data_IF_955876071886
#
_entry.id   IF_955876071886
#
_cell.length_a   1.000
_cell.length_b   1.000
_cell.length_c   1.000
_cell.angle_alpha   90.00
_cell.angle_beta   90.00
_cell.angle_gamma   90.00
#
_symmetry.space_group_name_H-M   'P 1'
#
loop_
_entity.id
_entity.type
_entity.pdbx_description
1 polymer ?
#
# COMPACT_ATOMS: atom_id res chain seq x y z
N UNK A 1 14.14 -33.85 -31.78
CA UNK A 1 14.01 -33.88 -30.80
C UNK A 1 13.33 -35.19 -29.87
N UNK A 2 13.92 -36.36 -29.46
CA UNK A 2 13.31 -37.69 -28.89
C UNK A 2 12.47 -36.80 -27.39
N UNK A 3 10.94 -37.11 -27.80
CA UNK A 3 10.49 -37.03 -26.40
C UNK A 3 10.87 -37.94 -25.54
N UNK A 4 11.08 -37.55 -24.30
CA UNK A 4 10.91 -38.43 -23.17
C UNK A 4 9.65 -38.95 -22.62
N UNK A 5 9.85 -40.47 -22.66
CA UNK A 5 9.23 -41.36 -22.44
C UNK A 5 9.81 -42.21 -20.98
N UNK A 6 8.72 -42.29 -20.11
CA UNK A 6 8.87 -43.33 -18.85
C UNK A 6 7.49 -44.12 -18.43
N UNK A 7 7.71 -45.51 -17.84
CA UNK A 7 6.39 -46.31 -17.29
C UNK A 7 6.53 -45.26 -16.06
N UNK A 8 5.40 -45.22 -15.27
CA UNK A 8 4.54 -44.87 -13.86
C UNK A 8 3.06 -44.45 -14.11
N UNK A 9 2.96 -43.63 -13.08
CA UNK A 9 2.04 -42.92 -12.83
C UNK A 9 1.39 -41.73 -13.79
N UNK A 10 0.57 -41.17 -13.95
CA UNK A 10 -0.10 -40.01 -14.98
C UNK A 10 0.06 -38.98 -13.98
N UNK A 11 0.18 -37.96 -13.74
CA UNK A 11 0.26 -36.90 -13.12
C UNK A 11 -1.27 -35.68 -12.49
N UNK A 12 -2.16 -36.83 -13.92
CA UNK A 12 -3.04 -35.75 -13.88
C UNK A 12 -4.43 -36.69 -13.01
N UNK A 13 -4.45 -38.09 -14.09
CA UNK A 13 -5.36 -39.17 -13.96
C UNK A 13 -5.25 -40.26 -13.35
N UNK A 14 -3.81 -40.00 -12.90
CA UNK A 14 -3.65 -41.22 -11.57
C UNK A 14 -3.40 -42.16 -12.01
N UNK A 15 -3.54 -42.82 -13.41
CA UNK A 15 -3.33 -44.02 -14.20
C UNK A 15 -1.93 -44.47 -14.52
N UNK A 16 -1.52 -45.43 -14.04
CA UNK A 16 -0.56 -45.93 -14.40
C UNK A 16 -0.29 -46.75 -16.33
N UNK A 17 0.96 -46.20 -16.94
CA UNK A 17 1.00 -46.72 -17.95
C UNK A 17 2.12 -46.75 -18.40
N UNK A 18 2.49 -47.76 -19.50
CA UNK A 18 4.13 -47.82 -19.81
C UNK A 18 4.68 -46.77 -20.65
N UNK A 19 4.24 -46.58 -20.59
CA UNK A 19 4.57 -44.78 -21.74
C UNK A 19 3.84 -43.53 -21.23
N UNK A 20 4.53 -42.83 -20.31
CA UNK A 20 4.18 -41.64 -20.15
C UNK A 20 5.36 -40.42 -20.99
N UNK A 21 4.25 -39.22 -21.54
CA UNK A 21 5.06 -37.97 -22.07
C UNK A 21 5.39 -37.27 -21.19
N UNK A 22 6.78 -36.82 -21.21
CA UNK A 22 7.01 -35.53 -20.59
C UNK A 22 6.29 -34.27 -20.85
N UNK A 23 6.25 -33.38 -20.14
CA UNK A 23 5.78 -31.91 -20.15
C UNK A 23 6.64 -31.43 -20.61
N UNK A 24 6.83 -31.02 -22.04
CA UNK A 24 7.88 -30.17 -23.07
C UNK A 24 8.41 -28.69 -22.47
N UNK A 25 7.92 -28.31 -21.43
CA UNK A 25 8.92 -27.14 -20.85
C UNK A 25 9.59 -26.99 -20.04
N UNK A 26 8.95 -28.10 -19.01
CA UNK A 26 9.81 -28.53 -17.51
C UNK A 26 10.55 -30.01 -17.90
N UNK A 27 9.88 -30.93 -18.20
CA UNK A 27 10.62 -32.24 -18.16
C UNK A 27 9.88 -33.01 -17.08
N UNK A 28 9.85 -32.17 -15.81
CA UNK A 28 9.61 -32.67 -14.55
C UNK A 28 8.05 -33.52 -13.98
N UNK A 29 7.19 -33.13 -15.15
CA UNK A 29 5.59 -33.89 -15.00
C UNK A 29 5.38 -34.40 -16.17
N UNK A 30 4.55 -35.44 -16.09
CA UNK A 30 4.35 -37.10 -17.19
C UNK A 30 2.92 -37.10 -17.21
N UNK A 31 2.47 -36.86 -18.55
CA UNK A 31 1.22 -37.59 -18.71
C UNK A 31 0.55 -38.68 -19.87
N UNK A 32 -0.37 -39.40 -19.89
CA UNK A 32 -1.03 -40.01 -20.91
C UNK A 32 -1.19 -39.73 -22.41
N UNK A 33 -1.12 -38.54 -21.94
CA UNK A 33 -1.89 -38.07 -23.48
C UNK A 33 -1.91 -36.20 -23.23
N UNK A 34 -1.90 -35.49 -24.69
CA UNK A 34 -1.64 -33.84 -24.74
C UNK A 34 -2.98 -33.38 -23.56
N UNK A 35 -4.19 -34.44 -23.58
CA UNK A 35 -5.30 -33.79 -22.94
C UNK A 35 -5.39 -34.21 -21.51
N UNK A 36 -4.84 -35.07 -20.86
CA UNK A 36 -4.19 -34.95 -19.43
C UNK A 36 -3.51 -33.79 -19.08
N UNK A 37 -2.29 -33.34 -19.78
CA UNK A 37 -1.23 -32.10 -20.17
C UNK A 37 -1.80 -30.95 -19.35
N UNK A 38 -3.24 -30.66 -21.31
CA UNK A 38 -4.49 -29.39 -20.85
C UNK A 38 -5.09 -29.52 -19.27
N UNK A 39 -6.00 -30.61 -19.31
CA UNK A 39 -6.38 -30.43 -18.16
C UNK A 39 -5.84 -30.07 -16.40
N UNK A 40 -4.23 -30.92 -16.79
CA UNK A 40 -3.70 -30.39 -15.37
C UNK A 40 -3.03 -29.04 -15.57
N UNK A 41 -2.65 -28.45 -16.81
CA UNK A 41 -1.97 -27.12 -17.17
C UNK A 41 -2.45 -26.30 -15.74
N UNK A 42 -3.65 -25.82 -15.24
CA UNK A 42 -4.22 -24.76 -14.10
C UNK A 42 -3.75 -24.67 -12.85
N UNK A 43 -3.27 -26.29 -12.98
CA UNK A 43 -1.99 -25.91 -11.43
C UNK A 43 -0.23 -26.76 -11.58
N UNK A 44 -0.33 -27.39 -12.96
CA UNK A 44 0.98 -27.61 -13.35
C UNK A 44 1.99 -26.02 -13.59
N UNK A 45 1.06 -24.92 -13.89
CA UNK A 45 1.63 -24.01 -14.70
C UNK A 45 2.61 -23.38 -14.06
N UNK A 46 2.15 -23.43 -12.72
CA UNK A 46 2.50 -22.34 -11.68
C UNK A 46 3.97 -22.92 -11.10
N UNK A 47 4.27 -24.18 -11.13
CA UNK A 47 5.06 -24.90 -10.66
C UNK A 47 6.56 -25.52 -12.73
N UNK A 48 5.73 -24.92 -13.39
CA UNK A 48 6.15 -24.85 -14.63
C UNK A 48 7.17 -23.69 -15.25
N UNK A 49 5.74 -23.00 -15.04
CA UNK A 49 6.76 -21.79 -15.59
C UNK A 49 7.91 -20.89 -14.75
N UNK A 50 8.70 -20.61 -15.37
CA UNK A 50 10.05 -19.39 -14.82
C UNK A 50 9.09 -18.28 -14.33
N UNK A 51 9.68 -17.86 -13.09
CA UNK A 51 8.73 -16.63 -12.73
C UNK A 51 8.59 -15.50 -12.95
N UNK A 52 9.58 -15.03 -13.88
CA UNK A 52 8.82 -13.49 -14.26
C UNK A 52 7.62 -14.19 -15.66
N UNK A 53 7.30 -15.18 -15.92
CA UNK A 53 5.88 -15.09 -16.73
C UNK A 53 4.72 -15.79 -15.32
N UNK A 54 5.07 -15.33 -14.70
CA UNK A 54 3.90 -15.64 -13.80
C UNK A 54 3.24 -14.57 -13.08
N UNK A 55 1.89 -14.30 -13.22
CA UNK A 55 1.18 -13.72 -12.85
C UNK A 55 1.14 -13.17 -11.53
N UNK A 56 0.90 -12.08 -10.75
CA UNK A 56 0.38 -12.24 -9.51
C UNK A 56 -0.67 -13.14 -8.33
N UNK A 57 -1.70 -13.57 -9.99
CA UNK A 57 -2.32 -14.91 -8.78
C UNK A 57 -1.97 -15.68 -9.21
N UNK A 58 -0.80 -16.37 -9.98
CA UNK A 58 -0.11 -17.24 -10.04
C UNK A 58 0.74 -17.39 -8.73
N UNK A 59 1.30 -16.65 -8.56
CA UNK A 59 1.90 -16.32 -7.35
C UNK A 59 1.63 -16.59 -6.04
N UNK A 60 0.40 -15.95 -6.09
CA UNK A 60 -0.74 -16.32 -4.84
C UNK A 60 -0.84 -17.38 -4.65
N UNK A 61 -1.04 -18.53 -5.99
CA UNK A 61 -2.03 -19.62 -5.68
C UNK A 61 -0.59 -20.59 -5.58
N UNK A 62 0.83 -19.94 -5.54
CA UNK A 62 1.89 -21.10 -5.16
C UNK A 62 2.19 -20.59 -3.81
N UNK A 63 1.42 -19.64 -3.13
CA UNK A 63 1.35 -19.43 -1.61
C UNK A 63 0.28 -20.05 -0.99
N UNK A 64 -0.95 -20.49 -1.72
CA UNK A 64 -2.26 -20.92 -1.35
C UNK A 64 -1.91 -22.54 -1.08
N UNK A 65 -1.28 -22.52 -2.66
CA UNK A 65 -0.81 -24.41 -2.36
C UNK A 65 -0.08 -24.88 -1.45
N UNK A 66 0.85 -23.93 -1.13
CA UNK A 66 2.20 -24.17 -0.15
C UNK A 66 1.82 -24.16 1.25
N UNK A 67 0.45 -23.42 1.68
CA UNK A 67 0.04 -22.46 3.03
C UNK A 67 1.07 -21.53 3.30
N UNK A 68 1.65 -20.91 2.67
CA UNK A 68 2.76 -19.64 3.42
C UNK A 68 1.77 -18.66 3.26
N UNK A 69 2.16 -17.43 3.73
CA UNK A 69 2.13 -15.70 3.52
C UNK A 69 2.37 -15.63 2.31
N UNK A 70 2.34 -14.87 1.16
CA UNK A 70 2.89 -13.66 0.23
C UNK A 70 4.15 -13.21 0.72
N UNK A 71 5.37 -13.69 -0.10
CA UNK A 71 6.50 -12.79 0.38
C UNK A 71 6.48 -11.59 0.50
N UNK A 72 6.82 -10.52 1.88
CA UNK A 72 6.57 -9.50 2.10
C UNK A 72 7.32 -8.52 0.63
N UNK A 73 8.53 -8.99 -0.01
CA UNK A 73 8.69 -8.31 -1.22
C UNK A 73 8.47 -8.18 -2.60
N UNK A 74 6.89 -9.15 -2.83
CA UNK A 74 5.68 -9.46 -3.71
C UNK A 74 5.39 -8.50 -3.47
N UNK A 75 5.56 -7.30 -3.29
CA UNK A 75 4.49 -5.99 -3.17
C UNK A 75 3.34 -5.59 -4.18
N UNK A 76 3.89 -6.24 -5.62
CA UNK A 76 2.70 -6.94 -6.52
C UNK A 76 1.54 -7.91 -5.65
N UNK A 77 1.78 -8.52 -5.48
CA UNK A 77 0.84 -9.80 -4.70
C UNK A 77 -0.03 -8.82 -3.24
N UNK A 78 0.79 -8.96 -2.99
CA UNK A 78 0.45 -7.83 -1.54
C UNK A 78 -0.76 -7.08 -1.81
N UNK A 79 -0.22 -5.77 -2.67
CA UNK A 79 -1.33 -4.75 -3.11
C UNK A 79 -2.85 -5.46 -4.44
N UNK A 80 -2.43 -6.43 -4.65
CA UNK A 80 -3.73 -7.09 -5.94
C UNK A 80 -4.39 -7.93 -4.88
N UNK A 81 -4.01 -8.46 -3.94
CA UNK A 81 -5.19 -9.23 -3.42
C UNK A 81 -5.31 -8.92 -1.77
N UNK A 82 -4.99 -7.58 -1.22
CA UNK A 82 -5.44 -6.85 0.21
C UNK A 82 -4.68 -7.56 0.79
N UNK A 83 -3.65 -8.05 1.39
CA UNK A 83 -2.14 -8.50 2.06
C UNK A 83 -1.64 -7.16 2.40
N UNK A 84 -1.29 -6.10 1.72
CA UNK A 84 -0.64 -4.83 1.79
C UNK A 84 -1.30 -3.90 2.57
N UNK A 85 -3.16 -3.99 2.86
CA UNK A 85 -3.98 -3.23 3.17
C UNK A 85 -4.70 -3.49 4.30
N UNK A 86 -4.41 -4.68 4.74
CA UNK A 86 -4.37 -5.32 6.17
C UNK A 86 -3.73 -5.05 7.14
N UNK A 87 -4.24 -4.77 8.17
CA UNK A 87 -3.73 -3.84 9.36
C UNK A 87 -3.24 -5.17 10.29
N UNK A 88 -3.56 -6.01 10.36
CA UNK A 88 -3.21 -7.03 11.55
C UNK A 88 -2.84 -8.44 11.14
N UNK A 89 -1.75 -8.73 11.45
CA UNK A 89 -1.30 -10.06 10.86
C UNK A 89 -2.30 -11.06 11.00
N UNK A 90 -3.05 -11.26 11.35
CA UNK A 90 -4.09 -12.45 11.63
C UNK A 90 -4.55 -12.45 10.44
N UNK A 91 -5.47 -11.19 9.62
CA UNK A 91 -6.04 -10.90 8.52
C UNK A 91 -5.42 -11.36 7.49
N UNK A 92 -4.02 -11.04 7.16
CA UNK A 92 -3.29 -11.58 6.14
C UNK A 92 -3.80 -13.27 6.08
N UNK A 93 -3.44 -14.20 7.18
CA UNK A 93 -3.78 -15.06 7.52
C UNK A 93 -5.28 -15.62 6.38
N UNK A 94 -6.55 -15.09 7.04
CA UNK A 94 -7.91 -14.81 6.48
C UNK A 94 -7.70 -14.72 5.20
N UNK A 95 -6.63 -14.00 4.42
CA UNK A 95 -6.76 -13.23 3.16
C UNK A 95 -6.42 -14.68 2.34
N UNK A 96 -5.30 -15.46 2.84
CA UNK A 96 -4.48 -16.46 2.48
C UNK A 96 -5.86 -18.26 2.34
N UNK A 97 -6.53 -17.90 3.67
CA UNK A 97 -7.42 -19.20 3.50
C UNK A 97 -8.24 -18.65 2.74
N UNK A 98 -8.88 -17.62 2.64
CA UNK A 98 -10.32 -17.36 1.37
C UNK A 98 -9.44 -17.58 0.14
N UNK A 99 -8.14 -17.15 -0.04
CA UNK A 99 -8.02 -17.52 -1.71
C UNK A 99 -7.29 -19.24 -1.68
N UNK A 100 -7.20 -19.95 -0.57
CA UNK A 100 -6.52 -21.69 -0.59
C UNK A 100 -8.01 -22.22 -1.02
N UNK A 101 -9.43 -21.45 -0.34
CA UNK A 101 -10.69 -22.44 -0.72
C UNK A 101 -11.32 -21.97 -2.15
N UNK A 102 -10.99 -20.82 -2.93
CA UNK A 102 -11.08 -21.32 -4.29
C UNK A 102 -10.00 -21.67 -4.89
N UNK A 103 -8.83 -21.20 -5.13
CA UNK A 103 -7.61 -21.96 -5.83
C UNK A 103 -7.52 -23.60 -5.63
N UNK A 104 -7.04 -23.54 -4.18
CA UNK A 104 -6.81 -25.18 -3.85
C UNK A 104 -7.90 -25.80 -3.43
N UNK A 105 -8.49 -25.55 -3.03
CA UNK A 105 -9.98 -26.81 -2.29
C UNK A 105 -11.31 -26.33 -3.93
N UNK A 106 -11.34 -25.19 -4.43
CA UNK A 106 -12.06 -25.00 -5.32
C UNK A 106 -11.32 -25.48 -7.07
N UNK A 107 -10.28 -26.01 -7.05
CA UNK A 107 -9.31 -26.04 -8.01
C UNK A 107 -9.43 -25.07 -9.14
N UNK A 108 -9.62 -23.89 -8.64
CA UNK A 108 -10.16 -22.50 -9.59
C UNK A 108 -8.16 -22.32 -10.32
N UNK A 109 -8.26 -22.17 -11.79
CA UNK A 109 -7.37 -22.01 -12.11
C UNK A 109 -6.97 -20.24 -11.79
N UNK A 110 -6.00 -20.10 -11.66
CA UNK A 110 -5.34 -18.56 -11.03
C UNK A 110 -5.83 -17.75 -12.05
N UNK A 111 -5.48 -17.85 -13.28
CA UNK A 111 -5.93 -17.05 -14.58
C UNK A 111 -7.53 -16.37 -14.60
N UNK A 112 -8.55 -17.03 -13.47
CA UNK A 112 -9.92 -16.74 -13.59
C UNK A 112 -9.66 -15.18 -12.56
N UNK A 113 -9.04 -15.68 -11.16
CA UNK A 113 -8.61 -15.01 -10.44
C UNK A 113 -8.02 -14.02 -10.67
N UNK A 114 -6.96 -13.56 -11.70
CA UNK A 114 -6.27 -12.73 -12.35
C UNK A 114 -7.11 -11.42 -12.96
N UNK A 115 -7.73 -12.60 -14.04
CA UNK A 115 -9.13 -11.72 -15.10
C UNK A 115 -10.00 -10.74 -14.19
N UNK A 116 -10.38 -11.61 -13.34
CA UNK A 116 -11.59 -10.74 -12.78
C UNK A 116 -11.02 -9.47 -11.69
N UNK A 117 -9.44 -9.79 -11.47
CA UNK A 117 -9.34 -8.79 -10.47
C UNK A 117 -8.71 -7.25 -11.48
N UNK A 118 -7.81 -7.55 -12.68
CA UNK A 118 -8.27 -6.96 -13.95
C UNK A 118 -9.28 -6.11 -13.97
N UNK A 119 -10.36 -7.01 -14.05
CA UNK A 119 -11.99 -6.44 -14.45
C UNK A 119 -12.43 -5.93 -13.56
N UNK A 120 -12.17 -5.84 -12.32
CA UNK A 120 -12.29 -4.64 -11.03
C UNK A 120 -13.97 -5.68 -10.40
N UNK A 121 -14.20 -6.56 -10.65
CA UNK A 121 -15.29 -7.64 -10.29
C UNK A 121 -14.69 -9.03 -9.48
N UNK A 122 -13.65 -8.97 -8.98
CA UNK A 122 -12.88 -10.14 -7.98
C UNK A 122 -14.14 -9.86 -6.82
N UNK A 123 -14.43 -8.89 -6.09
CA UNK A 123 -15.43 -9.04 -4.95
C UNK A 123 -16.24 -9.76 -5.01
N UNK A 124 -16.80 -9.76 -6.12
CA UNK A 124 -18.51 -10.21 -6.85
C UNK A 124 -18.20 -11.53 -7.17
N UNK A 125 -16.92 -11.97 -8.23
CA UNK A 125 -16.78 -13.38 -7.68
C UNK A 125 -16.08 -14.27 -7.05
N UNK A 126 -15.99 -13.68 -5.90
CA UNK A 126 -15.09 -14.61 -4.51
C UNK A 126 -16.92 -14.78 -3.54
N UNK A 127 -17.81 -13.81 -3.51
CA UNK A 127 -19.10 -13.72 -3.40
C UNK A 127 -19.52 -15.12 -4.37
N UNK A 128 -19.70 -15.18 -5.21
CA UNK A 128 -20.44 -15.63 -6.33
C UNK A 128 -19.94 -17.04 -6.32
N UNK A 129 -18.69 -17.38 -6.00
CA UNK A 129 -17.71 -18.73 -5.50
C UNK A 129 -18.18 -19.17 -4.18
N UNK A 130 -18.25 -18.74 -2.97
CA UNK A 130 -18.89 -19.35 -1.98
C UNK A 130 -20.58 -19.40 -1.36
N UNK A 131 -21.17 -18.53 -2.29
CA UNK A 131 -22.58 -18.52 -2.31
C UNK A 131 -23.41 -20.09 -2.66
N UNK A 132 -22.63 -20.46 -3.62
CA UNK A 132 -22.57 -21.55 -4.14
C UNK A 132 -22.85 -22.85 -3.36
N UNK A 133 -21.86 -22.78 -2.12
CA UNK A 133 -21.68 -23.54 -1.46
C UNK A 133 -22.93 -23.26 -0.27
N UNK A 134 -23.24 -24.53 0.45
CA UNK A 134 -23.85 -24.56 1.99
C UNK A 134 -23.48 -23.67 2.87
N UNK A 135 -23.91 -23.02 4.02
CA UNK A 135 -23.70 -21.84 4.25
C UNK A 135 -22.31 -22.59 5.73
N UNK A 136 -22.23 -24.13 5.97
CA UNK A 136 -21.62 -24.79 6.75
C UNK A 136 -20.29 -24.88 6.04
N UNK A 137 -19.95 -25.15 5.46
CA UNK A 137 -19.07 -25.67 4.54
C UNK A 137 -18.26 -24.51 3.42
N UNK A 138 -18.47 -22.98 4.07
CA UNK A 138 -18.07 -21.64 3.57
C UNK A 138 -16.49 -21.46 4.41
N UNK A 139 -16.52 -21.89 5.48
CA UNK A 139 -15.40 -21.49 6.36
C UNK A 139 -15.70 -20.40 7.07
N UNK A 140 -15.02 -20.42 8.19
CA UNK A 140 -15.14 -18.90 8.60
C UNK A 140 -14.79 -17.68 8.18
N UNK A 141 -13.72 -17.80 7.17
CA UNK A 141 -13.02 -16.83 5.73
C UNK A 141 -13.96 -16.28 5.43
N UNK A 142 -14.89 -16.62 4.70
CA UNK A 142 -16.10 -16.19 3.89
C UNK A 142 -17.26 -15.15 5.25
N UNK A 143 -17.27 -15.47 6.15
CA UNK A 143 -17.83 -14.42 6.69
C UNK A 143 -17.36 -12.79 7.05
N UNK A 144 -15.95 -13.44 7.49
CA UNK A 144 -14.95 -11.87 7.68
C UNK A 144 -14.65 -11.47 6.51
N UNK A 145 -14.80 -12.05 5.22
CA UNK A 145 -14.66 -11.26 4.22
C UNK A 145 -15.64 -10.45 3.93
N UNK A 146 -16.83 -10.53 4.18
CA UNK A 146 -17.97 -10.16 3.98
C UNK A 146 -18.07 -8.53 4.57
N UNK A 147 -17.40 -8.73 5.62
CA UNK A 147 -17.30 -7.43 6.69
C UNK A 147 -15.78 -6.61 6.63
N UNK A 148 -14.68 -7.18 5.71
CA UNK A 148 -13.24 -6.55 5.42
C UNK A 148 -13.36 -6.86 3.71
N UNK A 149 -14.29 -6.26 2.70
CA UNK A 149 -13.93 -6.26 1.09
C UNK A 149 -13.69 -4.93 1.11
N UNK A 150 -13.18 -3.93 1.91
CA UNK A 150 -12.38 -2.51 1.60
C UNK A 150 -10.64 -3.33 1.38
N UNK A 151 -10.23 -4.36 1.81
CA UNK A 151 -9.43 -5.07 1.68
C UNK A 151 -9.03 -5.32 0.26
N UNK A 152 -10.40 -5.82 -0.80
CA UNK A 152 -9.88 -5.81 -2.07
C UNK A 152 -10.61 -5.12 -2.80
N UNK A 153 -10.96 -3.27 -2.36
CA UNK A 153 -11.17 -2.65 -3.66
C UNK A 153 -10.02 -2.02 -4.45
N UNK A 154 -10.29 -1.40 -5.37
CA UNK A 154 -9.35 -1.28 -6.16
C UNK A 154 -8.84 -0.03 -5.63
N UNK A 155 -7.59 0.64 -5.28
CA UNK A 155 -7.16 1.81 -4.86
C UNK A 155 -7.32 3.00 -5.56
N UNK A 156 -7.21 4.03 -4.83
CA UNK A 156 -7.78 5.49 -5.51
C UNK A 156 -6.88 5.97 -6.41
N UNK A 157 -5.82 5.60 -5.76
CA UNK A 157 -4.22 6.27 -6.48
C UNK A 157 -3.49 4.99 -7.33
N UNK A 158 -2.86 5.47 -8.30
CA UNK A 158 -2.48 4.74 -9.27
C UNK A 158 -1.12 3.80 -8.98
N UNK A 159 -0.35 3.45 -8.50
CA UNK A 159 0.96 3.18 -8.88
C UNK A 159 2.03 3.26 -9.72
N UNK A 160 2.24 4.42 -10.01
CA UNK A 160 2.62 5.36 -10.89
C UNK A 160 4.02 5.07 -10.16
N UNK A 161 4.69 4.51 -9.24
CA UNK A 161 6.03 4.86 -8.33
C UNK A 161 7.18 3.63 -9.36
N UNK A 162 7.07 2.94 -9.87
CA UNK A 162 7.47 1.80 -10.39
C UNK A 162 8.30 2.16 -11.38
N UNK A 163 7.40 3.18 -12.39
CA UNK A 163 7.32 4.24 -13.51
C UNK A 163 8.57 4.93 -13.65
N UNK A 164 7.94 5.85 -12.54
CA UNK A 164 8.32 6.98 -11.67
C UNK A 164 9.84 7.09 -11.50
N UNK A 165 10.23 5.87 -10.83
CA UNK A 165 11.67 5.71 -10.30
C UNK A 165 12.70 4.94 -11.10
N UNK A 166 12.38 5.08 -12.42
CA UNK A 166 13.03 4.06 -13.87
C UNK A 166 14.44 4.68 -14.16
N UNK A 167 15.13 4.36 -14.67
CA UNK A 167 16.93 4.81 -14.69
C UNK A 167 17.15 6.02 -15.83
N UNK A 168 15.68 6.10 -16.59
CA UNK A 168 15.80 7.24 -17.60
C UNK A 168 15.23 8.92 -16.83
N UNK A 169 14.43 8.58 -15.70
CA UNK A 169 14.32 9.82 -14.70
C UNK A 169 15.05 10.02 -13.91
N UNK A 170 16.16 9.25 -13.23
CA UNK A 170 16.91 9.32 -12.55
C UNK A 170 17.87 9.81 -13.01
N UNK A 171 18.68 9.46 -14.36
CA UNK A 171 19.45 10.34 -14.78
C UNK A 171 19.13 11.58 -15.18
N UNK A 172 17.90 11.82 -15.44
CA UNK A 172 17.04 13.54 -15.94
C UNK A 172 17.51 14.35 -15.00
N UNK A 173 16.83 13.77 -13.28
CA UNK A 173 17.31 14.54 -12.42
C UNK A 173 18.61 14.56 -11.69
N UNK A 174 19.47 13.31 -12.30
CA UNK A 174 20.98 13.35 -11.86
C UNK A 174 21.39 14.69 -12.90
N UNK A 175 20.63 14.99 -14.23
CA UNK A 175 21.53 16.45 -14.93
C UNK A 175 20.98 17.18 -14.67
N UNK A 176 19.34 17.59 -14.33
CA UNK A 176 19.19 18.39 -13.93
C UNK A 176 19.63 19.43 -12.17
N UNK A 177 20.71 18.45 -11.18
CA UNK A 177 21.31 18.61 -10.38
C UNK A 177 22.61 19.58 -10.49
N UNK A 178 23.05 19.29 -11.48
CA UNK A 178 23.99 19.79 -12.28
C UNK A 178 25.13 18.48 -12.29
N UNK A 179 24.44 17.34 -11.71
CA UNK A 179 25.42 16.11 -11.64
C UNK A 179 26.28 15.96 -13.18
N UNK A 180 27.60 16.12 -12.80
CA UNK A 180 28.65 15.21 -14.08
C UNK A 180 27.90 13.63 -15.15
N UNK A 181 28.01 13.56 -15.92
CA UNK A 181 28.17 12.05 -16.21
C UNK A 181 28.82 11.63 -16.40
N UNK A 182 28.87 10.83 -15.19
CA UNK A 182 29.78 9.66 -15.34
C UNK A 182 29.58 8.39 -16.67
N UNK A 183 30.65 7.91 -16.68
CA UNK A 183 30.44 7.08 -18.18
C UNK A 183 29.45 5.61 -18.01
N UNK A 184 28.74 5.47 -16.54
CA UNK A 184 27.67 4.85 -16.42
C UNK A 184 26.59 4.76 -15.61
N UNK A 185 25.26 4.94 -15.40
CA UNK A 185 24.15 5.17 -14.59
C UNK A 185 24.57 4.46 -13.11
N UNK A 186 25.32 3.28 -13.48
CA UNK A 186 25.56 2.21 -12.16
C UNK A 186 26.17 3.39 -11.29
N UNK A 187 27.01 3.97 -11.99
CA UNK A 187 28.17 4.63 -10.57
C UNK A 187 27.22 5.80 -10.02
N UNK A 188 26.13 6.12 -11.18
CA UNK A 188 25.68 7.40 -10.15
C UNK A 188 24.27 7.16 -9.31
N UNK A 189 24.06 5.79 -9.21
CA UNK A 189 22.89 5.08 -8.02
C UNK A 189 23.72 4.95 -7.37
N UNK A 190 24.90 4.36 -7.06
CA UNK A 190 26.06 4.12 -5.70
C UNK A 190 25.99 5.93 -5.59
N UNK A 191 26.65 6.57 -6.04
CA UNK A 191 26.68 7.92 -5.43
C UNK A 191 25.44 8.28 -4.75
N UNK A 192 24.40 8.06 -5.25
CA UNK A 192 23.33 9.22 -4.42
C UNK A 192 23.02 8.02 -3.53
N UNK A 193 22.87 6.60 -3.02
CA UNK A 193 23.12 5.82 -2.29
C UNK A 193 24.31 6.07 -1.04
N UNK A 194 25.33 6.76 -1.14
CA UNK A 194 26.13 6.72 -0.16
C UNK A 194 25.51 8.43 0.57
N UNK A 195 24.86 8.74 -0.01
CA UNK A 195 24.71 10.25 0.63
C UNK A 195 23.66 10.51 1.93
N UNK A 196 23.41 11.19 2.59
CA UNK A 196 22.61 11.55 3.69
C UNK A 196 21.04 10.77 3.41
N UNK A 197 20.58 10.39 4.12
CA UNK A 197 18.69 10.18 3.89
C UNK A 197 18.41 11.56 3.53
N UNK A 198 18.78 12.46 4.12
CA UNK A 198 17.35 13.58 3.69
C UNK A 198 18.07 14.04 1.99
N UNK A 199 19.08 13.87 1.94
CA UNK A 199 19.67 14.17 0.43
C UNK A 199 19.11 13.37 -0.20
N UNK A 200 19.14 12.09 0.12
CA UNK A 200 18.33 11.24 -1.02
C UNK A 200 16.87 11.43 -1.05
N UNK A 201 16.13 11.75 -0.23
CA UNK A 201 14.87 12.23 0.10
C UNK A 201 14.85 13.21 -1.44
N UNK A 202 15.20 14.45 -0.50
CA UNK A 202 15.61 15.49 -1.53
C UNK A 202 15.59 15.38 -2.76
N UNK A 203 16.46 14.46 -3.27
CA UNK A 203 16.83 14.20 -4.68
C UNK A 203 15.55 13.31 -5.62
N UNK A 204 14.83 12.43 -4.84
CA UNK A 204 13.65 11.52 -4.76
C UNK A 204 12.57 12.56 -5.48
N UNK A 205 12.12 13.47 -4.57
CA UNK A 205 11.05 14.39 -4.53
C UNK A 205 11.22 15.06 -5.42
N UNK A 206 12.53 15.87 -6.43
CA UNK A 206 12.94 16.64 -7.32
C UNK A 206 12.65 15.61 -8.45
N UNK A 207 13.16 14.21 -8.71
CA UNK A 207 12.45 13.69 -9.51
C UNK A 207 11.26 13.13 -9.57
N UNK A 208 10.20 13.30 -8.44
CA UNK A 208 8.61 13.55 -8.88
C UNK A 208 8.71 14.61 -9.40
N UNK A 209 9.26 15.98 -9.36
CA UNK A 209 8.73 16.95 -9.41
C UNK A 209 8.64 17.47 -11.26
N UNK A 210 9.84 16.61 -11.64
CA UNK A 210 10.12 16.59 -12.97
C UNK A 210 9.48 15.38 -13.61
N UNK A 211 8.69 14.88 -13.22
CA UNK A 211 7.69 14.27 -13.64
C UNK A 211 6.31 14.55 -14.26
N UNK A 212 6.35 14.61 -15.69
CA UNK A 212 4.61 15.71 -15.91
C UNK A 212 3.53 14.53 -15.39
N UNK A 213 2.63 15.64 -14.95
CA UNK A 213 1.56 14.97 -14.04
C UNK A 213 1.50 14.27 -12.78
N UNK A 214 2.61 13.94 -12.64
CA UNK A 214 2.45 13.53 -11.62
C UNK A 214 1.90 13.96 -9.94
N UNK A 215 1.26 12.90 -9.52
CA UNK A 215 0.47 13.70 -8.14
C UNK A 215 1.22 12.71 -7.07
N UNK A 216 1.35 13.32 -6.19
CA UNK A 216 1.40 12.82 -4.66
C UNK A 216 0.53 12.10 -3.77
N UNK A 217 0.43 10.87 -3.88
CA UNK A 217 -0.39 10.30 -2.88
C UNK A 217 -0.07 10.62 -1.43
N UNK A 218 -0.73 10.25 -0.46
CA UNK A 218 -0.70 9.89 0.87
C UNK A 218 -0.23 8.71 0.90
N UNK A 219 0.23 7.99 0.31
CA UNK A 219 1.19 6.41 0.06
C UNK A 219 2.31 6.69 0.12
N UNK A 220 3.18 7.69 -0.35
CA UNK A 220 3.82 8.25 -0.37
C UNK A 220 4.51 9.03 0.95
N UNK A 221 5.76 8.52 1.37
CA UNK A 221 6.62 9.50 2.32
C UNK A 221 6.84 10.95 1.87
N UNK A 222 7.04 11.77 1.03
CA UNK A 222 7.05 12.55 0.61
C UNK A 222 5.92 13.58 0.49
N UNK A 223 4.49 12.99 0.84
CA UNK A 223 3.01 13.74 0.71
C UNK A 223 3.28 14.21 1.87
N UNK A 224 3.85 14.00 3.06
CA UNK A 224 4.38 14.12 4.67
C UNK A 224 5.61 15.25 4.43
N UNK A 225 6.44 14.65 4.18
CA UNK A 225 7.93 15.45 4.02
C UNK A 225 7.92 16.28 3.34
N UNK A 226 7.15 16.89 2.43
CA UNK A 226 7.38 18.23 1.57
C UNK A 226 5.95 18.76 2.05
N UNK A 227 5.04 18.35 2.96
CA UNK A 227 3.72 19.61 3.04
C UNK A 227 2.72 19.35 2.79
N UNK A 228 2.81 18.26 1.72
CA UNK A 228 1.41 17.86 0.85
C UNK A 228 0.21 17.37 1.78
N UNK A 229 0.31 16.98 3.11
CA UNK A 229 -0.88 16.49 3.78
C UNK A 229 -1.28 17.76 4.51
N UNK A 230 -0.40 18.82 4.47
CA UNK A 230 -1.25 20.32 5.34
C UNK A 230 -2.17 20.85 4.63
N UNK A 231 -2.32 20.62 2.84
CA UNK A 231 -2.96 21.60 2.01
C UNK A 231 -4.61 20.39 2.37
N UNK A 232 -5.28 21.25 2.36
CA UNK A 232 -7.06 21.28 2.62
C UNK A 232 -7.92 21.19 0.92
N UNK A 233 -7.19 21.42 0.06
CA UNK A 233 -7.55 20.87 -1.84
C UNK A 233 -6.88 20.40 -2.51
N UNK A 234 -6.84 20.00 -3.47
CA UNK A 234 -6.22 19.35 -4.41
C UNK A 234 -5.82 20.80 -5.27
N UNK A 235 -6.27 21.96 -5.22
CA UNK A 235 -5.83 22.93 -5.70
C UNK A 235 -4.49 23.74 -5.67
N UNK A 236 -4.66 23.34 -3.59
CA UNK A 236 -3.95 23.90 -2.81
C UNK A 236 -2.70 23.26 -3.18
N UNK A 237 -3.03 21.84 -2.94
CA UNK A 237 -1.74 21.04 -3.69
C UNK A 237 -1.03 21.16 -4.77
N UNK A 238 -1.88 21.83 -5.64
CA UNK A 238 -1.01 21.93 -7.32
C UNK A 238 -0.55 22.74 -7.49
N UNK A 239 -0.79 24.45 -6.85
CA UNK A 239 -0.48 25.58 -6.08
C UNK A 239 1.10 25.13 -5.42
N UNK A 240 1.15 24.27 -4.32
CA UNK A 240 1.98 23.68 -3.75
C UNK A 240 3.62 23.23 -4.40
N UNK A 241 2.78 22.22 -5.35
CA UNK A 241 3.51 21.93 -6.37
C UNK A 241 4.35 22.61 -7.48
N UNK A 242 3.32 23.17 -7.69
CA UNK A 242 4.38 24.67 -8.75
C UNK A 242 4.85 25.49 -8.02
N UNK A 243 4.71 25.58 -7.06
CA UNK A 243 5.86 26.79 -6.19
C UNK A 243 6.94 25.65 -5.76
N UNK A 244 7.10 24.38 -5.29
CA UNK A 244 8.07 23.62 -5.52
C UNK A 244 9.28 23.56 -6.47
N UNK A 245 8.08 23.21 -7.90
CA UNK A 245 8.82 23.24 -9.31
C UNK A 245 9.93 24.59 -9.21
N UNK A 246 9.09 26.01 -9.32
CA UNK A 246 9.69 27.57 -9.54
C UNK A 246 10.92 27.49 -8.47
N UNK A 247 11.10 26.57 -7.25
CA UNK A 247 12.04 26.99 -6.40
C UNK A 247 13.05 26.42 -6.63
N UNK A 248 12.87 24.73 -6.88
CA UNK A 248 13.91 23.72 -7.83
C UNK A 248 14.46 24.70 -8.77
N UNK A 249 13.85 25.02 -9.74
CA UNK A 249 14.59 25.64 -10.79
C UNK A 249 15.16 27.01 -10.66
N UNK A 250 15.04 27.87 -9.57
CA UNK A 250 15.49 28.80 -9.10
C UNK A 250 16.82 28.75 -8.18
N UNK A 251 16.84 27.68 -7.40
CA UNK A 251 17.91 27.46 -6.39
C UNK A 251 19.03 26.56 -6.76
N UNK A 252 20.27 26.28 -6.07
CA UNK A 252 20.70 25.07 -6.56
C UNK A 252 20.67 23.68 -5.59
N UNK A 253 20.35 22.57 -6.06
CA UNK A 253 20.37 21.53 -5.66
C UNK A 253 20.34 21.41 -4.12
N UNK A 254 21.95 22.06 -3.88
CA UNK A 254 22.57 21.70 -2.48
C UNK A 254 22.01 23.22 -1.72
N UNK A 255 21.69 23.98 -2.04
CA UNK A 255 20.67 24.86 -1.36
C UNK A 255 19.87 24.27 -0.98
N UNK A 256 18.44 23.92 -1.64
CA UNK A 256 17.19 23.20 -1.48
C UNK A 256 17.63 22.01 -0.78
N UNK A 257 18.21 20.92 -0.79
CA UNK A 257 18.70 20.01 0.06
C UNK A 257 18.66 20.30 1.77
N UNK A 258 20.00 21.34 1.82
CA UNK A 258 20.35 22.14 2.79
C UNK A 258 19.11 22.90 3.58
N UNK A 259 18.51 23.21 2.93
CA UNK A 259 16.70 24.05 3.42
C UNK A 259 16.13 23.01 4.08
N UNK A 260 15.82 21.81 3.11
CA UNK A 260 14.80 20.38 3.89
C UNK A 260 15.70 19.99 5.05
N UNK A 261 17.00 19.69 4.85
CA UNK A 261 17.61 18.92 6.08
C UNK A 261 17.08 20.00 7.50
N UNK A 262 17.21 21.37 7.50
CA UNK A 262 17.38 22.58 8.02
C UNK A 262 16.03 22.09 8.93
N UNK A 263 15.06 21.92 8.14
CA UNK A 263 13.42 22.44 8.35
C UNK A 263 13.08 23.85 8.35
N UNK A 264 13.80 24.35 7.17
CA UNK A 264 14.22 25.71 6.74
C UNK A 264 13.25 26.14 5.18
N UNK A 265 12.50 25.13 4.29
CA UNK A 265 11.96 25.35 3.30
C UNK A 265 11.38 26.41 2.89
N UNK A 266 10.34 26.75 4.08
CA UNK A 266 9.13 27.99 4.08
C UNK A 266 10.11 29.34 4.43
N UNK A 267 11.18 29.48 4.86
CA UNK A 267 12.47 30.52 4.34
C UNK A 267 13.10 30.79 3.37
N UNK A 268 13.02 29.81 2.51
CA UNK A 268 13.68 29.26 1.51
C UNK A 268 12.73 29.84 0.04
N UNK A 269 11.80 29.10 0.56
CA UNK A 269 10.57 29.89 -0.52
C UNK A 269 10.33 31.32 -0.40
N UNK A 270 9.89 32.22 0.90
CA UNK A 270 10.14 33.33 1.19
C UNK A 270 11.09 34.07 0.77
N UNK A 271 12.58 33.39 0.58
CA UNK A 271 13.62 34.23 -0.23
C UNK A 271 13.88 34.02 -1.30
N UNK A 272 13.07 33.48 -2.24
CA UNK A 272 12.65 33.62 -3.30
C UNK A 272 11.67 33.80 -3.64
N UNK A 273 10.98 34.63 -3.24
CA UNK A 273 9.70 35.76 -3.62
C UNK A 273 8.31 34.52 -3.52
N UNK A 274 8.45 33.34 -3.47
CA UNK A 274 7.02 33.11 -2.87
C UNK A 274 6.58 32.43 -1.21
N UNK A 275 5.94 33.15 -0.80
CA UNK A 275 5.38 32.35 0.78
C UNK A 275 4.09 31.45 0.44
N UNK A 276 4.70 30.52 1.25
CA UNK A 276 3.74 29.63 1.32
C UNK A 276 2.50 30.30 2.90
N UNK A 277 0.79 30.23 2.73
CA UNK A 277 0.36 30.62 3.01
C UNK A 277 -0.52 29.50 3.91
N UNK A 278 -0.73 28.77 3.75
CA UNK A 278 -1.30 27.64 4.46
C UNK A 278 -0.65 27.27 5.69
N UNK A 279 -0.95 27.83 6.96
CA UNK A 279 -0.86 27.88 8.29
C UNK A 279 -0.61 25.96 8.58
N UNK A 280 -1.09 25.51 7.68
CA UNK A 280 -1.18 23.54 8.38
C UNK A 280 0.12 23.03 7.46
N UNK A 281 0.02 23.64 5.99
CA UNK A 281 1.18 23.23 5.17
C UNK A 281 2.83 23.99 6.25
N UNK A 282 2.79 25.02 6.50
CA UNK A 282 3.43 25.41 7.68
C UNK A 282 4.02 24.76 8.53
N UNK A 283 2.96 24.20 9.67
CA UNK A 283 3.03 23.59 10.66
C UNK A 283 4.24 22.19 10.01
N UNK A 284 3.64 21.57 9.37
CA UNK A 284 4.44 20.59 8.75
C UNK A 284 5.97 20.75 8.41
N UNK A 285 5.88 21.97 7.58
CA UNK A 285 7.31 22.52 7.09
C UNK A 285 8.03 22.60 8.29
N UNK A 286 7.66 23.14 9.71
CA UNK A 286 8.47 23.61 10.31
C UNK A 286 9.28 22.85 11.32
N UNK A 287 9.15 21.52 11.07
CA UNK A 287 9.53 20.61 12.21
C UNK A 287 10.27 18.91 11.04
N UNK A 288 9.68 19.26 9.33
CA UNK A 288 10.40 18.09 8.58
C UNK A 288 11.73 18.35 8.22
N UNK A 289 12.10 17.29 7.85
CA UNK A 289 11.62 16.02 7.99
C UNK A 289 12.05 15.42 9.27
N UNK A 290 12.22 15.96 10.75
CA UNK A 290 12.56 15.19 11.95
C UNK A 290 11.29 14.98 12.18
N UNK A 291 10.26 15.85 12.80
CA UNK A 291 9.76 15.65 13.42
C UNK A 291 7.81 16.39 12.77
N UNK A 292 6.90 16.45 13.14
CA UNK A 292 5.67 16.55 13.14
C UNK A 292 4.64 15.67 13.80
N UNK A 293 3.21 16.64 14.35
CA UNK A 293 2.26 16.41 14.72
C UNK A 293 1.48 15.12 14.44
N UNK A 294 1.14 14.17 15.58
CA UNK A 294 0.55 12.96 14.95
C UNK A 294 -0.71 12.64 14.15
N UNK A 295 -0.97 13.40 14.20
CA UNK A 295 -2.45 13.89 13.19
C UNK A 295 -1.62 13.92 11.94
N UNK A 296 -0.83 14.72 11.41
CA UNK A 296 -0.26 14.32 9.79
C UNK A 296 -0.59 12.63 9.76
N UNK A 297 0.20 11.92 10.71
CA UNK A 297 0.47 10.72 10.13
C UNK A 297 -1.12 9.82 10.29
N UNK A 298 -2.26 10.21 11.20
CA UNK A 298 -3.01 10.06 11.16
C UNK A 298 -4.00 10.65 10.30
N UNK A 299 -3.76 11.97 9.25
CA UNK A 299 -4.47 12.12 7.81
C UNK A 299 -3.62 11.03 6.45
N UNK A 300 -2.33 10.86 6.75
CA UNK A 300 -2.10 9.98 5.86
C UNK A 300 -2.10 8.48 6.12
N UNK A 301 -2.83 8.10 6.70
CA UNK A 301 -2.97 6.69 7.69
C UNK A 301 -4.88 6.57 6.50
N UNK A 302 -5.80 7.69 7.23
CA UNK A 302 -7.02 7.79 6.78
C UNK A 302 -6.83 7.56 5.58
N UNK A 303 -6.47 8.46 4.48
CA UNK A 303 -6.40 8.96 3.16
C UNK A 303 -5.81 8.04 2.08
N UNK A 304 -4.70 6.85 2.81
CA UNK A 304 -3.85 6.67 1.96
C UNK A 304 -4.14 5.05 1.85
N UNK A 305 -4.01 4.07 0.77
CA UNK A 305 -4.69 2.62 0.50
C UNK A 305 -3.65 1.68 0.98
N UNK A 306 -2.42 2.16 1.57
CA UNK A 306 -1.56 1.19 1.54
C UNK A 306 -0.45 1.80 2.75
N UNK A 307 -1.20 2.33 3.78
CA UNK A 307 -0.88 2.91 4.81
C UNK A 307 -1.12 1.58 6.13
N UNK A 308 0.35 1.57 7.17
CA UNK A 308 0.00 0.95 8.07
C UNK A 308 -0.25 1.65 9.59
N UNK A 309 -0.99 1.05 10.19
CA UNK A 309 -0.95 2.06 11.71
C UNK A 309 0.98 2.16 12.04
N UNK A 310 0.89 3.12 13.01
CA UNK A 310 2.52 4.29 13.17
C UNK A 310 2.09 3.90 14.60
N UNK A 311 3.27 3.60 15.51
CA UNK A 311 2.55 3.76 17.10
C UNK A 311 1.76 5.14 17.25
N UNK A 312 1.98 5.90 16.70
CA UNK A 312 1.66 7.35 17.16
C UNK A 312 0.24 7.70 16.57
N UNK A 313 -0.45 6.71 15.61
CA UNK A 313 -1.58 6.28 15.45
C UNK A 313 -2.40 5.77 16.21
N UNK A 314 -1.83 4.21 16.75
CA UNK A 314 -2.30 3.32 17.27
C UNK A 314 -2.84 3.78 18.35
N UNK A 315 -1.74 4.98 19.57
CA UNK A 315 -1.91 5.63 20.59
C UNK A 315 -2.57 6.78 20.79
N UNK A 316 -2.54 7.30 19.83
CA UNK A 316 -3.03 8.80 19.97
C UNK A 316 -4.23 8.47 19.79
N UNK A 317 -5.03 8.14 18.81
CA UNK A 317 -5.95 8.00 18.44
C UNK A 317 -6.96 6.71 18.34
N UNK A 318 -6.61 5.92 19.16
CA UNK A 318 -8.05 5.59 20.05
C UNK A 318 -7.83 3.78 19.17
N UNK A 319 -7.05 3.60 18.43
CA UNK A 319 -6.46 2.39 17.33
C UNK A 319 -5.97 1.17 18.29
N UNK A 320 -5.65 1.50 19.32
CA UNK A 320 -4.92 0.73 20.32
C UNK A 320 -6.71 -0.29 21.54
N UNK A 321 -7.33 0.79 21.09
CA UNK A 321 -8.79 0.36 21.97
C UNK A 321 -9.89 -0.44 20.85
N UNK A 322 -8.95 -1.16 19.30
CA UNK A 322 -10.38 -2.01 18.40
C UNK A 322 -10.30 -3.04 18.97
N UNK A 323 -9.80 -3.75 20.38
CA UNK A 323 -10.24 -4.85 20.65
C UNK A 323 -9.06 -6.15 20.50
N UNK A 324 -8.88 -6.99 20.92
CA UNK A 324 -8.07 -8.09 20.09
C UNK A 324 -7.41 -8.12 19.00
N UNK A 325 -6.29 -7.76 18.61
CA UNK A 325 -5.44 -7.70 17.33
C UNK A 325 -5.46 -9.31 16.74
N UNK A 326 -5.90 -10.18 17.22
CA UNK A 326 -6.31 -11.40 16.95
C UNK A 326 -7.26 -12.19 17.18
N UNK A 327 -8.07 -11.34 16.96
CA UNK A 327 -9.94 -11.68 16.75
C UNK A 327 -10.09 -11.24 15.22
N UNK A 328 -11.16 -12.05 14.47
CA UNK A 328 -11.39 -11.78 13.25
C UNK A 328 -12.21 -10.73 13.03
N UNK A 329 -12.80 -9.50 14.03
CA UNK A 329 -13.52 -8.49 14.23
C UNK A 329 -12.54 -7.27 14.15
N UNK A 330 -10.80 -7.48 14.35
CA UNK A 330 -10.29 -6.54 14.73
C UNK A 330 -9.98 -5.05 13.34
N UNK A 331 -9.57 -6.19 12.45
CA UNK A 331 -9.47 -5.25 11.06
C UNK A 331 -10.92 -4.39 10.80
N UNK A 332 -12.07 -4.89 10.78
CA UNK A 332 -13.50 -4.24 10.71
C UNK A 332 -13.75 -3.46 11.00
N UNK A 333 -12.94 -3.50 12.83
CA UNK A 333 -13.21 -2.10 13.76
C UNK A 333 -12.09 -0.98 13.38
N UNK A 334 -10.74 -1.49 13.28
CA UNK A 334 -10.27 -0.28 12.63
C UNK A 334 -10.27 0.04 11.13
N UNK A 335 -11.25 -0.55 10.10
CA UNK A 335 -11.27 -0.14 9.08
C UNK A 335 -12.63 0.87 9.45
N UNK A 336 -13.72 0.58 10.53
CA UNK A 336 -14.59 1.77 10.75
C UNK A 336 -14.33 2.93 11.36
N UNK A 337 -13.15 2.88 12.63
CA UNK A 337 -12.95 3.98 13.00
C UNK A 337 -12.00 4.77 12.21
N UNK A 338 -11.40 3.97 11.34
CA UNK A 338 -10.74 4.63 9.92
C UNK A 338 -11.31 5.63 9.39
N UNK A 339 -12.60 5.01 8.91
CA UNK A 339 -13.73 5.92 7.96
C UNK A 339 -14.20 7.21 8.75
N UNK A 340 -14.36 7.07 10.20
CA UNK A 340 -14.59 8.25 10.88
C UNK A 340 -13.43 9.32 11.02
N UNK A 341 -12.43 8.55 10.98
CA UNK A 341 -11.38 9.85 11.09
C UNK A 341 -10.96 10.83 8.96
N UNK A 342 -11.24 9.38 8.61
CA UNK A 342 -11.67 9.64 7.00
C UNK A 342 -12.48 11.02 6.93
N UNK A 343 -13.70 10.89 6.94
CA UNK A 343 -14.82 11.65 7.47
C UNK A 343 -14.58 12.76 7.77
N UNK A 344 -14.20 13.26 9.04
CA UNK A 344 -13.52 14.18 9.67
C UNK A 344 -12.73 15.01 8.66
N UNK A 345 -11.23 14.23 8.63
CA UNK A 345 -10.27 14.83 7.72
C UNK A 345 -10.62 15.27 6.17
N UNK A 346 -12.02 14.89 5.43
CA UNK A 346 -12.05 15.39 4.55
C UNK A 346 -13.47 16.65 4.23
N UNK A 347 -14.22 16.93 6.00
CA UNK A 347 -14.87 18.39 5.66
C UNK A 347 -13.77 19.32 5.50
N UNK A 348 -14.67 19.93 4.14
CA UNK A 348 -14.08 21.37 4.43
C UNK A 348 -13.99 22.25 5.32
N UNK A 349 -12.97 23.38 5.55
CA UNK A 349 -12.27 24.06 6.59
C UNK A 349 -11.95 23.16 8.40
N UNK A 350 -12.66 22.25 8.16
CA UNK A 350 -11.67 21.04 9.60
C UNK A 350 -10.40 21.59 9.23
N UNK A 351 -10.05 21.92 10.68
CA UNK A 351 -8.58 22.15 11.13
C UNK A 351 -7.77 20.93 11.97
N UNK A 352 -7.45 19.86 10.82
CA UNK A 352 -6.36 18.90 11.61
C UNK A 352 -5.95 19.22 12.87
N UNK A 353 -5.60 20.20 13.65
CA UNK A 353 -4.85 20.80 14.71
C UNK A 353 -5.42 20.90 15.71
N UNK A 354 -7.31 21.14 15.66
CA UNK A 354 -7.83 20.90 16.20
C UNK A 354 -8.14 19.57 16.78
N UNK A 355 -8.25 18.70 16.44
CA UNK A 355 -8.43 16.89 16.43
C UNK A 355 -7.09 16.87 16.84
N UNK A 356 -6.07 16.85 17.35
CA UNK A 356 -4.47 17.07 17.94
C UNK A 356 -4.41 17.60 18.77
N UNK A 357 -5.13 19.05 18.97
CA UNK A 357 -5.57 19.35 20.51
C UNK A 357 -6.30 18.60 21.46
N UNK A 358 -7.57 18.20 20.67
CA UNK A 358 -8.44 17.10 21.40
C UNK A 358 -7.81 16.03 21.81
N UNK A 359 -7.34 15.42 20.73
CA UNK A 359 -6.38 14.41 21.41
C UNK A 359 -5.48 14.34 22.69
N UNK A 360 -4.81 15.40 22.67
CA UNK A 360 -3.93 15.93 23.46
C UNK A 360 -4.30 16.38 24.91
N UNK A 361 -6.20 16.58 24.96
CA UNK A 361 -6.70 16.90 26.16
C UNK A 361 -8.01 15.49 25.85
N UNK A 362 -7.78 14.41 25.50
CA UNK A 362 -9.05 13.37 26.09
C UNK A 362 -10.03 13.66 25.58
N UNK A 363 -10.08 14.53 24.65
CA UNK A 363 -12.19 14.54 23.82
C UNK A 363 -11.82 14.65 22.73
N UNK A 364 -11.42 13.43 22.34
CA UNK A 364 -11.42 12.77 20.60
C UNK A 364 -12.53 12.81 20.32
N UNK A 365 -13.58 12.08 21.14
CA UNK A 365 -15.12 11.53 20.54
C UNK A 365 -15.85 12.99 20.70
N UNK A 366 -15.89 13.53 21.54
CA UNK A 366 -16.20 14.93 22.28
C UNK A 366 -16.21 15.51 20.64
N UNK A 367 -15.13 16.49 20.16
CA UNK A 367 -14.74 16.85 19.10
C UNK A 367 -15.54 16.22 17.87
N UNK A 368 -15.27 14.92 17.80
CA UNK A 368 -15.47 14.04 16.30
C UNK A 368 -17.36 14.30 16.17
N UNK A 369 -17.80 14.39 17.52
CA UNK A 369 -19.35 14.88 17.79
C UNK A 369 -19.75 16.09 17.44
N UNK A 370 -18.97 17.12 17.56
CA UNK A 370 -18.60 18.01 17.37
C UNK A 370 -19.07 18.82 15.45
N UNK A 371 -18.30 18.09 14.91
CA UNK A 371 -17.77 18.24 13.89
C UNK A 371 -18.43 17.61 12.46
N UNK A 372 -18.97 15.76 12.97
CA UNK A 372 -19.87 15.50 12.05
C UNK A 372 -20.88 14.15 13.24
N UNK A 373 -21.78 13.55 12.37
CA UNK A 373 -22.13 12.27 13.28
C UNK A 373 -21.17 10.99 13.11
N UNK A 374 -21.11 10.59 14.87
CA UNK A 374 -20.15 10.00 14.93
C UNK A 374 -21.07 8.88 15.95
N UNK A 375 -21.33 7.39 15.67
CA UNK A 375 -22.25 6.81 16.56
C UNK A 375 -21.37 6.36 17.54
N UNK A 376 -22.45 6.18 18.82
CA UNK A 376 -21.98 6.29 20.18
C UNK A 376 -20.99 5.18 20.38
N UNK A 377 -21.03 3.70 19.71
CA UNK A 377 -19.64 2.97 19.99
C UNK A 377 -18.81 3.12 19.59
N UNK A 378 -18.06 4.58 18.91
CA UNK A 378 -16.65 4.71 18.89
C UNK A 378 -16.17 5.22 20.28
N UNK A 379 -17.36 5.92 21.39
CA UNK A 379 -16.50 6.88 22.40
C UNK A 379 -15.77 5.79 23.19
N UNK A 380 -16.08 4.54 23.36
CA UNK A 380 -14.75 3.98 23.90
C UNK A 380 -13.64 3.74 22.90
N UNK A 381 -13.46 4.05 21.95
CA UNK A 381 -12.54 3.22 21.31
C UNK A 381 -11.43 4.64 21.10
N UNK A 382 -12.35 5.57 21.36
CA UNK A 382 -11.54 7.39 20.68
C UNK A 382 -11.12 7.43 22.34
N UNK A 383 -10.42 6.97 23.44
CA UNK A 383 -9.62 7.48 24.76
C UNK A 383 -8.01 6.86 24.26
N UNK A 384 -7.58 8.12 25.05
CA UNK A 384 -6.20 7.71 25.52
C UNK A 384 -5.85 6.90 26.42
N UNK A 385 -5.42 5.92 26.19
CA UNK A 385 -4.66 4.79 27.12
C UNK A 385 -3.86 5.03 27.82
N UNK A 386 -3.03 6.29 27.83
CA UNK A 386 -2.40 7.08 28.80
C UNK A 386 -2.54 8.12 29.46
N UNK A 387 -2.28 8.34 31.05
CA UNK A 387 -2.77 9.63 31.77
C UNK A 387 -2.07 10.67 31.33
N UNK A 388 -3.48 11.60 30.99
CA UNK A 388 -3.10 13.04 30.37
C UNK A 388 -2.61 13.75 31.68
N UNK A 389 -1.92 14.97 31.03
CA UNK A 389 -1.22 16.00 32.11
C UNK A 389 -2.95 16.69 32.07
N UNK A 390 -3.50 16.65 33.32
CA UNK A 390 -4.31 17.48 33.74
C UNK A 390 -3.90 19.05 33.79
N UNK A 391 -3.67 19.24 33.03
CA UNK A 391 -4.20 21.22 32.54
C UNK A 391 -5.08 21.54 33.34
N UNK A 392 -5.06 21.00 35.03
CA UNK A 392 -5.95 22.25 35.58
C UNK A 392 -5.93 23.38 35.43
N UNK A 393 -6.84 23.75 35.14
CA UNK A 393 -7.01 25.52 35.38
C UNK A 393 -7.77 25.97 36.26
#
# INVERSE_FOLDING_TARGET
MQRRQRPGECDYCDTERSSLRACSGCHNAWYCDPECQKAHWKSHRIWCLHPSKLTSADRLAIAAYKDFLPNEHDIQVLRDYGFARAQISRSENWLLGLFQGIIKYGQVDPRVIHRQRLAGTLIDYIKSFYEKMPAYARGDYYPWFLKNQHLLEPPKFSDTYSVILNEDSFQHTWRFIGGLTPGSPVNIKSQVQDWPKEKQQAFRFVQFLLHPRFQLSPDLPEWIDFGFCGCNSHNEEMELWDSYIKLTKAVPFEKFHIAYSNSSLPALFSANGSTIMSPFVLDVLDGTPHKHKSVWDLKRFALGDYQKLTPSVIVDYGFMNCGDLDSPEGESVIHSLRQVYKTILTIPDVNPLQLHEACLQGELFHYARQVTQVDIKFAPLMKNIYPLQNNAV
#
